data_IF_204710413293
#
_entry.id   IF_204710413293
#
_cell.length_a   1.000
_cell.length_b   1.000
_cell.length_c   1.000
_cell.angle_alpha   90.00
_cell.angle_beta   90.00
_cell.angle_gamma   90.00
#
_symmetry.space_group_name_H-M   'P 1'
#
loop_
_entity.id
_entity.type
_entity.pdbx_description
1 polymer ?
#
# COMPACT_ATOMS: atom_id res chain seq x y z
N UNK A 1 -7.90 -34.24 -47.90
CA UNK A 1 -8.22 -34.53 -46.58
C UNK A 1 -8.97 -32.81 -46.50
N UNK A 2 -10.20 -32.94 -46.56
CA UNK A 2 -10.77 -31.63 -46.01
C UNK A 2 -11.57 -31.92 -44.75
N UNK A 3 -10.56 -31.24 -43.57
CA UNK A 3 -11.34 -31.02 -42.13
C UNK A 3 -12.12 -29.67 -42.19
N UNK A 4 -13.92 -30.31 -42.43
CA UNK A 4 -14.54 -28.84 -42.02
C UNK A 4 -14.73 -28.91 -40.70
N UNK A 5 -14.15 -28.52 -40.01
CA UNK A 5 -13.94 -28.27 -38.51
C UNK A 5 -15.78 -28.01 -37.95
N UNK A 6 -16.20 -28.90 -37.59
CA UNK A 6 -17.79 -28.74 -37.12
C UNK A 6 -17.66 -27.32 -36.19
N UNK A 7 -18.72 -26.57 -36.93
CA UNK A 7 -19.14 -25.22 -35.92
C UNK A 7 -19.10 -25.18 -34.62
N UNK A 8 -19.47 -26.40 -33.91
CA UNK A 8 -19.03 -26.66 -32.96
C UNK A 8 -18.19 -26.58 -31.80
N UNK A 9 -16.27 -27.00 -32.93
CA UNK A 9 -15.28 -27.02 -32.44
C UNK A 9 -14.86 -25.50 -32.52
N UNK A 10 -14.99 -24.47 -33.31
CA UNK A 10 -14.45 -23.34 -33.84
C UNK A 10 -15.56 -22.46 -32.28
N UNK A 11 -16.15 -22.57 -31.92
CA UNK A 11 -17.16 -22.13 -30.68
C UNK A 11 -16.63 -22.52 -29.12
N UNK A 12 -16.09 -24.11 -29.35
CA UNK A 12 -15.34 -24.58 -28.05
C UNK A 12 -13.73 -23.83 -27.80
N UNK A 13 -13.20 -23.81 -29.19
CA UNK A 13 -11.76 -23.04 -29.50
C UNK A 13 -12.16 -21.77 -28.94
N UNK A 14 -13.06 -20.89 -29.50
CA UNK A 14 -13.37 -19.56 -29.12
C UNK A 14 -13.41 -19.28 -27.35
N UNK A 15 -14.28 -20.13 -26.77
CA UNK A 15 -14.52 -19.53 -25.46
C UNK A 15 -13.40 -20.36 -24.39
N UNK A 16 -12.57 -21.61 -24.97
CA UNK A 16 -12.07 -22.53 -23.83
C UNK A 16 -10.02 -21.82 -24.44
N UNK A 17 -10.05 -21.35 -25.53
CA UNK A 17 -8.11 -20.42 -25.76
C UNK A 17 -8.06 -19.43 -24.90
N UNK A 18 -8.96 -18.28 -24.88
CA UNK A 18 -8.69 -17.16 -24.01
C UNK A 18 -8.77 -17.81 -22.29
N UNK A 19 -9.43 -18.45 -21.81
CA UNK A 19 -9.20 -19.05 -20.86
C UNK A 19 -8.16 -19.72 -20.73
N UNK A 20 -7.77 -21.05 -21.42
CA UNK A 20 -6.35 -21.73 -21.44
C UNK A 20 -5.05 -20.54 -21.17
N UNK A 21 -5.13 -19.26 -22.07
CA UNK A 21 -4.06 -18.36 -22.53
C UNK A 21 -4.12 -17.79 -20.80
N UNK A 22 -5.16 -17.15 -20.12
CA UNK A 22 -5.01 -16.27 -18.77
C UNK A 22 -4.88 -17.41 -18.17
N UNK A 23 -4.74 -18.91 -18.05
CA UNK A 23 -4.52 -19.43 -16.76
C UNK A 23 -2.71 -19.86 -17.08
N UNK A 24 -2.74 -20.27 -18.26
CA UNK A 24 -1.23 -20.02 -18.58
C UNK A 24 -0.10 -19.05 -18.33
N UNK A 25 -0.79 -17.63 -18.66
CA UNK A 25 -0.53 -16.38 -18.12
C UNK A 25 -0.24 -16.32 -16.20
N UNK A 26 -0.98 -16.85 -15.95
CA UNK A 26 -1.44 -16.36 -14.62
C UNK A 26 -0.20 -17.86 -13.90
N UNK A 27 0.22 -18.88 -13.67
CA UNK A 27 0.85 -20.18 -13.57
C UNK A 27 2.29 -19.79 -13.70
N UNK A 28 2.51 -18.65 -15.13
CA UNK A 28 3.75 -18.05 -15.22
C UNK A 28 3.66 -17.11 -14.52
N UNK A 29 3.05 -16.18 -14.38
CA UNK A 29 3.65 -15.13 -13.17
C UNK A 29 3.93 -15.71 -12.22
N UNK A 30 3.54 -16.65 -11.45
CA UNK A 30 3.80 -17.82 -10.05
C UNK A 30 4.99 -18.40 -10.41
N UNK A 31 5.14 -18.77 -11.15
CA UNK A 31 6.55 -19.68 -11.01
C UNK A 31 7.81 -18.64 -11.12
N UNK A 32 7.56 -17.66 -12.01
CA UNK A 32 8.63 -16.84 -11.89
C UNK A 32 8.88 -15.35 -11.60
N UNK A 33 7.94 -14.90 -10.49
CA UNK A 33 7.91 -14.02 -10.12
C UNK A 33 9.15 -14.19 -8.88
N UNK A 34 9.53 -13.38 -9.05
CA UNK A 34 10.85 -12.86 -7.85
C UNK A 34 10.49 -11.90 -6.49
N UNK A 35 9.89 -10.93 -6.46
CA UNK A 35 9.04 -9.95 -6.13
C UNK A 35 7.57 -9.96 -5.64
N UNK A 36 7.78 -11.06 -4.03
CA UNK A 36 6.74 -11.24 -4.10
C UNK A 36 6.32 -11.68 -2.55
N UNK A 37 5.45 -11.87 -1.72
CA UNK A 37 4.85 -11.92 -0.58
C UNK A 37 4.00 -12.92 -0.13
N UNK A 38 4.15 -14.80 0.56
CA UNK A 38 2.98 -15.12 0.69
C UNK A 38 2.78 -15.01 1.97
N UNK A 39 1.20 -14.29 2.21
CA UNK A 39 0.71 -13.76 3.78
C UNK A 39 0.31 -14.69 4.50
N UNK A 40 0.55 -16.28 4.09
CA UNK A 40 0.35 -17.61 4.44
C UNK A 40 -1.26 -18.15 4.91
N UNK A 41 -2.27 -17.18 4.17
CA UNK A 41 -3.32 -17.61 3.93
C UNK A 41 -4.30 -18.02 2.57
N UNK A 42 -3.08 -18.39 1.68
CA UNK A 42 -2.67 -18.83 0.46
C UNK A 42 -2.96 -17.80 -0.41
N UNK A 43 -3.23 -16.54 0.16
CA UNK A 43 -2.71 -15.37 -0.96
C UNK A 43 -1.49 -14.81 -0.83
N UNK A 44 -1.35 -14.26 -2.29
CA UNK A 44 0.72 -13.85 -2.42
C UNK A 44 0.29 -12.41 -3.44
N UNK A 45 1.08 -12.14 -2.71
CA UNK A 45 0.74 -10.61 -3.40
C UNK A 45 2.11 -10.95 -4.30
N UNK A 46 2.34 -9.65 -5.79
CA UNK A 46 3.27 -9.90 -6.71
C UNK A 46 3.33 -9.15 -7.18
N UNK A 47 4.89 -8.43 -7.01
CA UNK A 47 5.16 -6.79 -7.11
C UNK A 47 6.27 -6.33 -8.75
N UNK A 48 6.00 -7.60 -8.90
CA UNK A 48 7.32 -7.87 -10.58
C UNK A 48 6.62 -6.27 -11.55
N UNK A 49 5.62 -6.60 -11.63
CA UNK A 49 5.13 -5.84 -12.78
C UNK A 49 5.49 -4.14 -12.34
N UNK A 50 5.27 -3.87 -11.24
CA UNK A 50 5.58 -2.76 -10.41
C UNK A 50 7.46 -2.25 -10.93
N UNK A 51 8.57 -3.35 -9.75
CA UNK A 51 9.37 -3.12 -10.14
C UNK A 51 9.93 -3.00 -11.16
N UNK A 52 9.39 -4.07 -12.38
CA UNK A 52 10.07 -3.41 -13.71
C UNK A 52 10.14 -2.23 -14.31
N UNK A 53 9.05 -1.56 -13.76
CA UNK A 53 8.37 0.09 -14.42
C UNK A 53 9.81 0.85 -14.15
N UNK A 54 10.88 0.29 -12.61
CA UNK A 54 11.97 1.04 -12.48
C UNK A 54 11.23 2.02 -11.31
N UNK A 55 10.70 2.29 -10.88
CA UNK A 55 9.90 3.52 -10.99
C UNK A 55 9.61 2.84 -8.91
N UNK A 56 9.30 1.74 -8.26
CA UNK A 56 9.21 1.32 -7.56
C UNK A 56 9.84 -0.04 -6.79
N UNK A 57 9.94 0.04 -5.27
CA UNK A 57 10.79 -0.71 -4.51
C UNK A 57 10.11 -1.64 -4.00
N UNK A 58 9.81 -2.91 -3.83
CA UNK A 58 9.17 -3.76 -3.16
C UNK A 58 9.66 -4.38 -2.20
N UNK A 59 9.30 -4.48 -0.78
CA UNK A 59 9.43 -4.82 0.64
C UNK A 59 8.88 -6.39 0.42
N UNK A 60 9.71 -6.85 0.34
CA UNK A 60 9.19 -8.92 0.56
C UNK A 60 8.88 -9.16 1.96
N UNK A 61 9.26 -8.63 2.89
CA UNK A 61 9.18 -8.79 3.96
C UNK A 61 7.66 -8.22 4.96
N UNK A 62 7.16 -7.20 4.48
CA UNK A 62 6.62 -6.37 4.83
C UNK A 62 4.81 -5.81 3.66
N UNK A 63 5.28 -6.53 2.52
CA UNK A 63 4.20 -6.48 1.33
C UNK A 63 4.11 -4.84 1.42
N UNK A 64 5.35 -4.00 1.14
CA UNK A 64 4.83 -2.45 1.21
C UNK A 64 5.63 -2.36 -0.12
N UNK A 65 5.41 -1.72 -1.14
CA UNK A 65 5.58 -0.67 -2.19
C UNK A 65 6.21 0.89 -2.36
N UNK A 66 7.48 1.04 -2.42
CA UNK A 66 7.85 2.14 -2.35
C UNK A 66 8.36 3.22 -3.39
N UNK A 67 7.54 3.81 -3.76
CA UNK A 67 8.20 5.09 -4.81
C UNK A 67 9.49 5.55 -4.51
N UNK A 68 10.33 5.01 -5.70
CA UNK A 68 11.54 5.97 -5.60
C UNK A 68 11.14 7.59 -5.95
N UNK A 69 10.38 7.79 -6.53
CA UNK A 69 9.85 9.45 -6.65
C UNK A 69 8.52 9.95 -5.25
N UNK A 70 8.75 9.60 -3.91
CA UNK A 70 7.67 9.89 -3.50
C UNK A 70 6.46 10.72 -3.67
N UNK A 71 5.37 10.17 -3.54
CA UNK A 71 4.38 10.58 -4.24
C UNK A 71 3.16 11.93 -3.58
N UNK A 72 3.29 12.82 -4.07
CA UNK A 72 2.34 13.94 -3.32
C UNK A 72 1.08 13.64 -2.79
N UNK A 73 1.22 14.58 -1.71
CA UNK A 73 0.08 14.06 -0.48
C UNK A 73 -1.44 14.54 -1.31
N UNK A 74 -2.73 13.77 -1.27
CA UNK A 74 -3.82 14.41 -2.28
C UNK A 74 -4.35 14.51 -1.17
N UNK A 75 -4.05 16.34 -1.48
CA UNK A 75 -4.90 17.70 -0.60
C UNK A 75 -6.00 17.33 -0.85
N UNK A 76 -6.19 17.11 -2.43
CA UNK A 76 -8.03 17.91 -2.85
C UNK A 76 -9.08 16.26 -2.14
N UNK A 77 -8.32 15.58 -2.16
CA UNK A 77 -9.24 14.19 -1.74
C UNK A 77 -9.33 13.92 -0.19
N UNK A 78 -8.27 14.64 0.78
CA UNK A 78 -8.26 15.19 1.77
C UNK A 78 -9.09 16.48 2.37
N UNK A 79 -9.27 17.28 1.69
CA UNK A 79 -9.80 17.83 1.84
C UNK A 79 -11.64 18.00 1.74
N UNK A 80 -11.99 17.12 0.79
CA UNK A 80 -13.31 16.70 -0.07
C UNK A 80 -13.57 15.96 0.87
N UNK A 81 -12.98 15.13 2.03
CA UNK A 81 -13.25 14.13 2.71
C UNK A 81 -14.10 14.47 3.71
N UNK A 82 -13.26 16.08 4.10
CA UNK A 82 -14.00 16.92 4.99
C UNK A 82 -13.95 16.45 6.65
N UNK A 83 -13.79 15.00 7.44
CA UNK A 83 -13.47 14.28 8.30
C UNK A 83 -12.68 13.34 7.82
N UNK A 84 -11.56 13.16 9.19
CA UNK A 84 -10.35 12.23 8.86
C UNK A 84 -10.95 10.95 10.26
N UNK A 85 -11.53 10.21 9.99
CA UNK A 85 -11.32 8.92 10.65
C UNK A 85 -10.18 8.73 11.83
N UNK A 86 -10.50 8.41 13.23
CA UNK A 86 -9.65 8.20 14.01
C UNK A 86 -9.48 6.85 13.94
N UNK A 87 -8.14 6.17 13.61
CA UNK A 87 -8.15 4.53 13.09
C UNK A 87 -8.05 4.00 15.11
N UNK A 88 -7.47 2.41 14.80
CA UNK A 88 -7.17 2.11 15.96
C UNK A 88 -5.70 1.69 16.10
N UNK A 89 -5.09 1.94 17.29
CA UNK A 89 -4.29 2.05 17.66
C UNK A 89 -4.06 0.40 18.13
N UNK A 90 -3.39 0.02 17.85
CA UNK A 90 -3.84 -1.48 18.56
C UNK A 90 -2.62 -1.24 19.73
N UNK A 91 -0.96 -1.19 19.14
CA UNK A 91 -0.38 -1.43 19.49
C UNK A 91 -0.13 -0.67 21.16
N UNK A 92 -0.76 0.58 21.31
CA UNK A 92 -1.21 1.57 22.42
C UNK A 92 -2.24 1.03 23.06
N UNK A 93 -1.42 0.94 24.88
CA UNK A 93 -2.42 0.88 26.04
C UNK A 93 -3.40 2.00 26.05
N UNK A 94 -4.49 1.26 26.92
CA UNK A 94 -5.68 2.29 26.58
C UNK A 94 -5.23 3.67 27.13
N UNK A 95 -4.43 4.07 28.05
CA UNK A 95 -4.20 5.44 28.42
C UNK A 95 -3.26 6.05 27.27
N UNK A 96 -2.42 5.72 26.63
CA UNK A 96 -1.79 5.93 25.42
C UNK A 96 -2.70 6.08 24.01
N UNK A 97 -3.28 5.81 24.42
CA UNK A 97 -4.62 5.48 23.04
C UNK A 97 -5.23 6.92 23.46
N UNK A 98 -5.81 7.35 24.25
CA UNK A 98 -6.42 8.12 25.35
C UNK A 98 -5.64 9.76 24.73
N UNK A 99 -4.10 9.46 24.98
CA UNK A 99 -3.38 10.62 24.95
C UNK A 99 -3.06 11.05 23.37
N UNK A 100 -3.12 10.02 22.42
CA UNK A 100 -2.87 9.50 20.94
C UNK A 100 -3.89 10.38 20.13
N UNK A 101 -5.48 10.50 20.33
CA UNK A 101 -6.55 10.84 20.16
C UNK A 101 -6.57 12.40 20.61
N UNK A 102 -6.16 12.86 21.68
CA UNK A 102 -5.73 13.89 21.79
C UNK A 102 -4.73 14.60 21.09
N UNK A 103 -3.73 13.95 20.90
CA UNK A 103 -2.39 14.58 20.10
C UNK A 103 -3.36 14.77 18.42
N UNK A 104 -3.94 13.96 18.45
CA UNK A 104 -4.52 13.64 16.78
C UNK A 104 -5.34 14.85 16.15
N UNK A 105 -6.32 15.33 17.40
CA UNK A 105 -7.31 16.39 17.48
C UNK A 105 -6.09 17.77 17.42
N UNK A 106 -5.75 17.96 18.36
CA UNK A 106 -5.27 19.20 18.31
C UNK A 106 -4.50 19.25 17.06
N UNK A 107 -3.44 18.71 16.38
CA UNK A 107 -2.79 18.54 15.73
C UNK A 107 -3.22 18.84 14.18
N UNK A 108 -4.57 18.52 14.22
CA UNK A 108 -5.44 18.13 12.77
C UNK A 108 -6.49 19.92 12.94
N UNK A 109 -7.06 20.04 13.99
CA UNK A 109 -7.38 21.43 14.60
C UNK A 109 -5.96 22.72 13.91
N UNK A 110 -5.00 22.46 13.50
CA UNK A 110 -3.98 23.33 13.06
C UNK A 110 -4.12 23.57 11.14
N UNK A 111 -4.54 25.21 11.23
CA UNK A 111 -5.16 25.23 9.61
C UNK A 111 -4.05 24.51 8.62
N UNK A 112 -4.16 23.96 7.64
CA UNK A 112 -3.08 23.39 6.84
C UNK A 112 -1.85 22.44 7.57
N UNK A 113 -2.29 21.44 8.21
CA UNK A 113 -1.22 20.48 9.19
C UNK A 113 -1.30 19.89 7.74
N UNK A 114 -1.71 19.32 7.07
CA UNK A 114 -1.56 18.55 6.02
C UNK A 114 -0.28 18.49 5.28
N UNK A 115 -0.22 20.02 5.18
CA UNK A 115 0.97 20.12 4.17
C UNK A 115 2.23 19.79 4.63
N UNK A 116 2.28 19.60 6.26
CA UNK A 116 3.52 18.88 6.57
C UNK A 116 3.78 17.23 6.36
N UNK A 117 2.50 16.60 5.40
CA UNK A 117 2.40 15.35 5.73
C UNK A 117 3.62 15.09 4.61
N UNK A 118 4.22 13.92 4.72
CA UNK A 118 5.21 13.27 4.02
C UNK A 118 5.21 11.89 3.36
N UNK A 119 4.89 11.53 2.08
CA UNK A 119 5.14 9.92 1.91
C UNK A 119 5.91 8.94 2.11
N UNK A 120 5.37 7.98 2.73
CA UNK A 120 6.45 6.93 3.32
C UNK A 120 6.46 5.59 2.81
N UNK A 121 5.25 5.22 2.36
CA UNK A 121 4.78 3.88 1.15
C UNK A 121 3.81 3.91 0.99
N UNK A 122 3.73 2.72 0.09
CA UNK A 122 2.22 2.23 -0.27
C UNK A 122 2.16 0.69 -0.31
N UNK A 123 0.87 0.33 -0.16
CA UNK A 123 0.76 -1.27 -0.38
C UNK A 123 0.34 -1.60 -1.66
N UNK A 124 0.40 -3.40 -1.95
CA UNK A 124 -0.48 -3.63 -2.85
C UNK A 124 -1.26 -4.75 -1.99
N UNK A 125 -3.23 -4.51 -2.60
CA UNK A 125 -4.19 -5.28 -1.89
C UNK A 125 -3.91 -7.15 -2.20
N UNK A 126 -4.71 -7.84 -1.40
CA UNK A 126 -4.97 -8.99 -2.25
C UNK A 126 -4.89 -9.57 -3.64
N UNK A 127 -5.34 -8.44 -4.81
CA UNK A 127 -5.21 -8.34 -5.68
C UNK A 127 -3.84 -8.43 -6.72
N UNK A 128 -2.99 -7.90 -5.73
CA UNK A 128 -1.62 -7.11 -5.94
C UNK A 128 -2.17 -5.74 -6.85
N UNK A 129 -3.18 -4.95 -6.71
CA UNK A 129 -3.58 -3.78 -7.05
C UNK A 129 -2.97 -2.67 -5.78
N UNK A 130 -2.18 -1.84 -6.82
CA UNK A 130 -2.07 -0.70 -5.63
C UNK A 130 -3.56 0.18 -5.38
N UNK A 131 -3.66 -0.29 -3.69
CA UNK A 131 -4.73 0.05 -3.03
C UNK A 131 -4.72 1.37 -1.82
N UNK A 132 -3.49 1.37 -1.69
CA UNK A 132 -3.47 2.47 -0.43
C UNK A 132 -2.09 3.34 -0.46
N UNK A 133 -1.94 3.99 -0.03
CA UNK A 133 -0.81 4.66 0.66
C UNK A 133 -0.59 5.26 2.27
N UNK A 134 0.35 5.54 2.71
CA UNK A 134 0.97 5.98 3.61
C UNK A 134 1.45 7.52 3.75
N UNK A 135 1.07 8.42 4.36
CA UNK A 135 1.69 9.67 4.46
C UNK A 135 2.03 9.50 6.18
N UNK A 136 3.09 10.58 6.89
CA UNK A 136 3.83 10.37 8.22
C UNK A 136 3.89 11.98 8.50
N UNK A 137 3.43 12.67 9.56
CA UNK A 137 3.88 14.01 10.19
C UNK A 137 4.40 13.41 11.90
N UNK A 138 5.77 14.06 12.13
CA UNK A 138 5.97 14.21 13.13
C UNK A 138 5.82 15.31 14.09
N UNK A 139 5.01 15.68 15.24
CA UNK A 139 5.09 16.83 15.54
C UNK A 139 4.79 16.22 17.37
N UNK A 140 4.77 18.11 17.53
CA UNK A 140 5.02 17.74 19.36
C UNK A 140 3.61 18.39 19.92
N UNK A 141 2.89 17.61 20.91
CA UNK A 141 1.40 17.40 21.59
C UNK A 141 2.37 18.03 22.93
N UNK A 142 1.81 18.91 24.01
CA UNK A 142 2.11 18.47 25.34
C UNK A 142 3.86 18.04 25.74
N UNK A 143 4.66 18.59 24.95
CA UNK A 143 5.96 18.31 25.60
C UNK A 143 6.48 16.99 24.97
N UNK A 144 5.38 15.98 24.17
CA UNK A 144 5.60 14.80 23.72
C UNK A 144 5.89 14.71 22.77
N UNK A 145 6.80 14.22 21.84
CA UNK A 145 6.66 14.16 20.35
C UNK A 145 5.76 12.70 19.50
N UNK A 146 4.82 13.02 18.77
CA UNK A 146 4.31 11.99 18.02
C UNK A 146 4.49 11.25 16.64
N UNK A 147 4.46 10.40 15.94
CA UNK A 147 4.35 9.91 14.43
C UNK A 147 3.01 9.59 14.12
N UNK A 148 2.28 10.61 13.63
CA UNK A 148 0.88 10.43 12.99
C UNK A 148 1.32 9.90 11.88
N UNK A 149 0.23 9.11 11.35
CA UNK A 149 0.12 8.16 10.44
C UNK A 149 -1.15 8.30 9.57
N UNK A 150 -1.15 8.90 8.06
CA UNK A 150 -2.28 9.22 8.02
C UNK A 150 -2.42 7.88 6.73
N UNK A 151 -3.30 7.02 6.71
CA UNK A 151 -3.44 6.18 5.49
C UNK A 151 -4.86 6.80 4.71
N UNK A 152 -4.17 6.38 3.68
CA UNK A 152 -4.90 6.47 2.18
C UNK A 152 -5.65 5.58 2.21
N UNK A 153 -6.98 4.73 1.81
CA UNK A 153 -7.10 3.08 1.01
C UNK A 153 -8.01 4.46 -0.25
N UNK A 154 -7.78 3.61 -1.68
CA UNK A 154 -8.00 3.69 -2.71
C UNK A 154 -8.97 2.30 -2.99
N UNK A 155 -10.39 2.74 -3.30
CA UNK A 155 -11.66 1.94 -3.29
C UNK A 155 -11.63 1.32 -4.75
N UNK A 156 -12.51 0.64 -5.08
CA UNK A 156 -12.21 0.25 -7.03
C UNK A 156 -13.06 1.30 -7.59
N UNK A 157 -13.67 1.94 -6.90
CA UNK A 157 -14.68 3.28 -7.79
C UNK A 157 -13.32 4.10 -8.19
N UNK A 158 -12.01 4.24 -7.63
CA UNK A 158 -10.95 5.35 -7.28
C UNK A 158 -11.31 6.74 -5.87
N UNK A 159 -12.37 6.37 -5.51
CA UNK A 159 -12.71 6.91 -4.07
C UNK A 159 -11.60 6.61 -3.24
N UNK A 160 -10.93 7.86 -2.12
CA UNK A 160 -9.86 7.35 -1.55
C UNK A 160 -11.25 8.11 0.08
N UNK A 161 -10.76 6.79 1.02
CA UNK A 161 -10.88 7.05 2.46
C UNK A 161 -9.72 7.09 3.16
N UNK A 162 -9.78 8.02 4.26
CA UNK A 162 -8.59 8.18 5.08
C UNK A 162 -8.62 7.42 6.55
N UNK A 163 -7.86 7.40 7.15
CA UNK A 163 -7.27 7.20 8.71
C UNK A 163 -6.45 7.47 9.01
N UNK A 164 -6.78 7.68 10.51
CA UNK A 164 -5.50 8.34 10.88
C UNK A 164 -4.95 8.32 12.11
N UNK A 165 -3.95 7.79 12.42
CA UNK A 165 -4.02 7.16 13.51
C UNK A 165 -2.42 8.20 14.23
N UNK A 166 -1.87 7.43 15.64
CA UNK A 166 -0.62 8.62 16.19
C UNK A 166 -0.02 7.31 17.50
N UNK A 167 1.39 7.36 17.27
CA UNK A 167 1.82 6.89 18.28
C UNK A 167 2.91 7.49 18.85
N UNK A 168 3.79 7.39 19.78
CA UNK A 168 4.50 7.72 20.91
C UNK A 168 5.99 8.01 19.97
N UNK A 169 6.45 8.99 19.14
CA UNK A 169 7.62 8.86 18.45
C UNK A 169 8.52 8.86 18.99
N UNK A 170 9.36 7.40 18.42
CA UNK A 170 11.14 6.95 18.75
C UNK A 170 11.79 6.77 17.68
N UNK A 171 13.01 7.28 17.75
CA UNK A 171 14.33 7.28 16.78
C UNK A 171 14.41 5.78 16.08
N UNK A 172 14.28 5.02 17.02
CA UNK A 172 14.75 3.38 16.87
C UNK A 172 13.92 2.39 15.69
N UNK A 173 12.58 2.88 16.56
CA UNK A 173 11.37 2.03 15.78
C UNK A 173 10.57 2.49 14.87
N UNK A 174 10.59 3.90 15.04
CA UNK A 174 10.00 4.77 13.45
C UNK A 174 10.60 4.77 12.28
N UNK A 175 10.01 4.63 11.50
CA UNK A 175 9.91 4.05 9.48
C UNK A 175 9.86 5.06 9.03
N UNK A 176 10.72 6.21 8.51
CA UNK A 176 10.33 7.26 7.63
C UNK A 176 10.84 6.53 6.33
N UNK A 177 10.45 7.62 5.28
CA UNK A 177 10.69 6.96 3.85
C UNK A 177 11.79 6.64 3.63
N UNK A 178 12.96 7.06 3.92
CA UNK A 178 14.15 7.19 3.79
C UNK A 178 14.77 5.33 4.12
N UNK A 179 14.16 5.42 5.76
CA UNK A 179 13.93 4.02 6.22
C UNK A 179 14.01 3.00 5.39
N UNK A 180 12.75 3.12 5.07
CA UNK A 180 11.34 2.42 4.47
C UNK A 180 12.13 1.58 2.54
N UNK A 181 12.26 3.08 2.26
CA UNK A 181 13.24 2.71 1.07
C UNK A 181 14.29 1.55 1.23
N UNK A 182 15.43 1.86 2.29
CA UNK A 182 16.75 1.26 2.31
C UNK A 182 16.11 -0.20 3.09
N UNK A 183 15.51 -0.44 3.67
CA UNK A 183 14.68 -1.81 4.20
C UNK A 183 14.41 -2.75 2.83
N UNK A 184 12.96 -1.97 2.10
CA UNK A 184 12.94 -2.26 0.81
C UNK A 184 13.82 -3.02 0.25
N UNK A 185 14.71 -2.10 -0.33
CA UNK A 185 16.22 -2.57 -1.25
C UNK A 185 16.66 -3.90 -0.87
N UNK A 186 16.57 -4.14 0.37
CA UNK A 186 17.52 -5.30 0.67
C UNK A 186 16.71 -6.44 1.23
N UNK A 187 15.46 -6.26 1.31
CA UNK A 187 14.72 -7.86 2.14
C UNK A 187 14.20 -8.71 0.11
N UNK A 188 14.00 -8.59 -0.65
CA UNK A 188 14.03 -9.02 -2.02
C UNK A 188 15.20 -9.96 -1.97
N UNK A 189 14.90 -11.23 -2.69
CA UNK A 189 16.13 -12.04 -3.01
C UNK A 189 16.94 -11.47 -4.59
N UNK A 190 16.20 -10.60 -4.99
CA UNK A 190 16.87 -9.87 -5.88
C UNK A 190 16.95 -8.20 -5.80
N UNK A 191 18.16 -7.94 -6.55
CA UNK A 191 18.46 -6.67 -6.69
C UNK A 191 16.89 -5.93 -7.19
N UNK A 192 16.98 -4.31 -6.96
CA UNK A 192 15.92 -3.42 -7.28
C UNK A 192 16.39 -2.22 -7.50
#
# INVERSE_FOLDING_TARGET
>A
MSFYRSKGFWIAFSIFSPLLLIAANYGFKVMTSVYKTDLGNGVVIYADDYVKTGRWVFDCQYSRLISREPLPVPIAELERTGKLIIGKMYELNETDKGLAKNAIRAITAIPNWYKSLHYRYSFLGESSDLNSHTFDLVASQNGRKWALEVWQEIGSDGESSFEITAEPYDLETYVDYAKALQAAAKSCPAPQ
#
